data_IF_815517459598
#
_entry.id   IF_815517459598
#
_cell.length_a   1.000
_cell.length_b   1.000
_cell.length_c   1.000
_cell.angle_alpha   90.00
_cell.angle_beta   90.00
_cell.angle_gamma   90.00
#
_symmetry.space_group_name_H-M   'P 1'
#
loop_
_entity.id
_entity.type
_entity.pdbx_description
1 polymer ?
#
# COMPACT_ATOMS: atom_id res chain seq x y z
N UNK A 1 -78.53 -35.07 8.50
CA UNK A 1 -77.26 -36.17 8.55
C UNK A 1 -76.37 -35.61 8.10
N UNK A 2 -75.33 -35.34 9.07
CA UNK A 2 -74.05 -35.47 9.37
C UNK A 2 -73.12 -34.49 8.01
N UNK A 3 -72.11 -33.45 9.07
CA UNK A 3 -71.11 -32.60 8.75
C UNK A 3 -69.97 -33.92 9.03
N UNK A 4 -68.76 -33.85 8.72
CA UNK A 4 -68.08 -33.14 8.82
C UNK A 4 -66.96 -32.78 7.67
N UNK A 5 -66.71 -31.66 7.68
CA UNK A 5 -64.98 -31.28 6.97
C UNK A 5 -63.74 -31.85 7.50
N UNK A 6 -63.31 -31.87 6.27
CA UNK A 6 -62.00 -33.16 6.32
C UNK A 6 -60.72 -31.98 6.78
N UNK A 7 -60.59 -31.60 7.80
CA UNK A 7 -59.27 -31.01 7.61
C UNK A 7 -58.07 -31.84 7.20
N UNK A 8 -57.48 -31.03 6.71
CA UNK A 8 -55.90 -31.86 6.03
C UNK A 8 -54.98 -31.84 7.06
N UNK A 9 -54.62 -33.11 8.42
CA UNK A 9 -53.78 -33.10 8.76
C UNK A 9 -52.14 -32.48 8.62
N UNK A 10 -51.82 -31.72 9.29
CA UNK A 10 -50.58 -31.30 9.31
C UNK A 10 -49.72 -31.88 9.73
N UNK A 11 -49.16 -32.92 9.01
CA UNK A 11 -47.28 -33.49 9.23
C UNK A 11 -46.55 -32.99 10.25
N UNK A 12 -46.64 -33.28 11.84
CA UNK A 12 -46.19 -32.76 12.21
C UNK A 12 -44.53 -33.30 12.84
N UNK A 13 -43.71 -32.27 12.06
CA UNK A 13 -42.40 -32.86 11.93
C UNK A 13 -41.65 -32.58 13.89
N UNK A 14 -41.18 -33.61 14.03
CA UNK A 14 -40.62 -32.87 15.47
C UNK A 14 -39.38 -32.12 15.85
N UNK A 15 -40.16 -30.76 16.18
CA UNK A 15 -39.78 -29.97 16.45
C UNK A 15 -38.22 -30.35 17.49
N UNK A 16 -37.01 -30.15 17.54
CA UNK A 16 -35.49 -30.67 17.98
C UNK A 16 -36.18 -29.38 19.34
N UNK A 17 -36.12 -30.18 21.02
CA UNK A 17 -35.52 -29.06 21.48
C UNK A 17 -35.29 -27.35 21.69
N UNK A 18 -35.71 -26.33 22.35
CA UNK A 18 -35.21 -25.10 22.20
C UNK A 18 -33.78 -25.58 22.71
N UNK A 19 -32.46 -25.42 21.92
CA UNK A 19 -31.70 -24.95 22.41
C UNK A 19 -30.95 -23.73 22.83
N UNK A 20 -31.08 -23.55 23.96
CA UNK A 20 -30.55 -22.22 24.66
C UNK A 20 -29.45 -21.90 24.09
N UNK A 21 -29.55 -21.44 22.85
CA UNK A 21 -28.07 -20.88 22.56
C UNK A 21 -28.05 -19.35 23.36
N UNK A 22 -26.66 -19.48 23.98
CA UNK A 22 -26.48 -18.04 24.54
C UNK A 22 -26.54 -17.29 23.42
N UNK A 23 -26.55 -16.18 23.39
CA UNK A 23 -26.34 -15.05 22.45
C UNK A 23 -25.02 -15.29 21.93
N UNK A 24 -24.34 -14.72 20.37
CA UNK A 24 -23.10 -15.00 20.17
C UNK A 24 -22.38 -13.79 20.97
N UNK A 25 -21.40 -14.18 21.80
CA UNK A 25 -20.57 -13.43 22.42
C UNK A 25 -20.07 -12.72 20.86
N UNK A 26 -20.56 -11.08 20.79
CA UNK A 26 -19.92 -10.33 19.91
C UNK A 26 -18.70 -10.07 20.80
N UNK A 27 -17.58 -10.36 19.41
CA UNK A 27 -16.31 -9.89 20.48
C UNK A 27 -16.82 -8.32 20.71
N UNK A 28 -16.30 -7.90 22.20
CA UNK A 28 -16.80 -6.75 22.64
C UNK A 28 -15.33 -6.07 22.00
N UNK A 29 -15.30 -5.12 20.78
CA UNK A 29 -14.80 -4.06 19.93
C UNK A 29 -13.96 -3.24 20.79
N UNK A 30 -14.88 -2.93 22.02
CA UNK A 30 -14.57 -1.82 22.78
C UNK A 30 -13.24 -2.30 24.17
N UNK A 31 -12.47 -2.99 23.51
CA UNK A 31 -11.34 -3.58 23.97
C UNK A 31 -10.21 -2.05 23.42
N UNK A 32 -9.87 -0.70 23.88
CA UNK A 32 -9.13 0.07 23.66
C UNK A 32 -7.58 -0.82 22.77
N UNK A 33 -7.68 -1.36 21.72
CA UNK A 33 -6.46 -1.53 20.98
C UNK A 33 -5.65 -0.29 20.94
N UNK A 34 -4.48 0.15 21.33
CA UNK A 34 -4.19 0.70 20.58
C UNK A 34 -3.59 0.13 19.43
N UNK A 35 -4.57 0.94 18.51
CA UNK A 35 -3.84 0.51 16.88
C UNK A 35 -3.04 0.78 16.46
N UNK A 36 -2.38 2.21 17.01
CA UNK A 36 -1.44 3.02 16.72
C UNK A 36 -0.51 3.05 18.29
N UNK A 37 0.86 3.07 18.25
CA UNK A 37 1.58 2.74 16.54
C UNK A 37 2.03 1.15 16.21
N UNK A 38 1.48 1.37 15.36
CA UNK A 38 2.00 -0.55 14.27
C UNK A 38 3.33 -1.20 15.12
N UNK A 39 2.95 -2.42 15.35
CA UNK A 39 4.04 -3.13 15.30
C UNK A 39 5.15 -3.16 14.15
N UNK A 40 6.26 -3.27 15.06
CA UNK A 40 7.86 -3.45 14.21
C UNK A 40 7.52 -4.82 12.86
N UNK A 41 6.69 -5.70 13.03
CA UNK A 41 6.29 -6.59 11.68
C UNK A 41 5.57 -5.99 10.93
N UNK A 42 4.27 -5.47 11.33
CA UNK A 42 3.59 -4.37 10.49
C UNK A 42 4.66 -3.89 10.01
N UNK A 43 5.13 -2.77 9.93
CA UNK A 43 6.00 -1.95 9.61
C UNK A 43 6.63 -2.25 8.46
N UNK A 44 7.67 -3.71 8.66
CA UNK A 44 8.07 -4.41 7.74
C UNK A 44 7.62 -4.97 6.97
N UNK A 45 6.34 -5.32 7.07
CA UNK A 45 4.99 -5.75 5.77
C UNK A 45 4.91 -4.69 5.04
N UNK A 46 4.97 -3.35 5.68
CA UNK A 46 4.67 -2.22 4.49
C UNK A 46 5.59 -2.20 3.63
N UNK A 47 7.43 -1.89 4.37
CA UNK A 47 8.37 -1.65 3.62
C UNK A 47 8.58 -2.84 2.83
N UNK A 48 8.54 -4.41 2.51
CA UNK A 48 8.21 -5.62 2.15
C UNK A 48 7.27 -5.38 0.71
N UNK A 49 6.19 -4.93 1.14
CA UNK A 49 5.30 -4.58 -0.13
C UNK A 49 5.62 -3.38 -0.52
N UNK A 50 6.04 -1.88 -0.07
CA UNK A 50 6.87 -0.95 -1.18
C UNK A 50 7.73 -1.25 -1.72
N UNK A 51 9.18 -2.16 -1.61
CA UNK A 51 9.86 -2.75 -2.14
C UNK A 51 9.49 -3.59 -3.37
N UNK A 52 8.29 -4.53 -3.35
CA UNK A 52 7.59 -5.14 -4.11
C UNK A 52 7.54 -4.36 -5.01
N UNK A 53 6.18 -3.58 -4.93
CA UNK A 53 5.75 -2.53 -5.97
C UNK A 53 6.57 -1.88 -6.77
N UNK A 54 7.99 -1.24 -6.08
CA UNK A 54 8.96 -0.84 -7.05
C UNK A 54 9.81 -1.41 -8.01
N UNK A 55 9.94 -2.81 -7.26
CA UNK A 55 11.25 -3.91 -8.13
C UNK A 55 10.61 -4.63 -9.14
N UNK A 56 9.16 -4.84 -8.82
CA UNK A 56 8.21 -6.00 -10.02
C UNK A 56 7.80 -4.69 -11.01
N UNK A 57 7.32 -5.60 -12.06
CA UNK A 57 6.48 -4.59 -13.15
C UNK A 57 5.05 -4.69 -13.11
N UNK A 58 4.78 -3.64 -12.70
CA UNK A 58 3.66 -3.05 -12.61
C UNK A 58 3.06 -1.88 -13.11
N UNK A 59 1.82 -1.45 -12.90
CA UNK A 59 1.01 -0.48 -13.86
C UNK A 59 2.00 1.02 -13.39
N UNK A 60 2.72 1.19 -12.03
CA UNK A 60 3.25 2.11 -12.17
C UNK A 60 4.88 2.21 -12.85
N UNK A 61 5.05 0.81 -12.65
CA UNK A 61 6.33 0.74 -13.63
C UNK A 61 6.17 1.21 -15.29
N UNK A 62 4.90 0.71 -15.74
CA UNK A 62 4.86 1.48 -17.11
C UNK A 62 4.80 2.60 -17.14
N UNK A 63 4.91 3.38 -16.19
CA UNK A 63 4.91 5.02 -16.48
C UNK A 63 6.38 5.51 -15.78
N UNK A 64 6.66 4.90 -14.79
CA UNK A 64 7.85 5.20 -14.04
C UNK A 64 9.26 4.58 -13.90
N UNK A 65 9.00 3.42 -14.81
CA UNK A 65 10.31 2.10 -14.56
C UNK A 65 10.21 1.14 -13.42
N UNK A 66 10.92 0.31 -13.08
CA UNK A 66 11.51 -0.23 -12.25
C UNK A 66 12.59 0.13 -11.41
N UNK A 67 12.68 0.04 -9.94
CA UNK A 67 14.09 -0.03 -9.34
C UNK A 67 14.78 -0.67 -8.90
N UNK A 68 16.56 -0.85 -8.93
CA UNK A 68 16.67 -1.87 -7.95
C UNK A 68 16.53 -2.60 -6.87
N UNK A 69 16.85 -3.70 -6.88
CA UNK A 69 16.57 -3.80 -4.91
C UNK A 69 16.73 -3.43 -3.94
N UNK A 70 18.38 -2.78 -4.39
CA UNK A 70 18.87 -1.75 -3.42
C UNK A 70 17.96 -0.67 -3.11
N UNK A 71 17.91 0.24 -4.49
CA UNK A 71 16.88 1.19 -4.27
C UNK A 71 15.45 1.25 -3.75
N UNK A 72 15.16 0.39 -4.61
CA UNK A 72 13.74 -0.60 -3.70
C UNK A 72 13.88 -0.25 -2.56
N UNK A 73 14.97 -0.78 -1.44
CA UNK A 73 14.73 -0.74 -0.22
C UNK A 73 14.67 0.14 0.45
N UNK A 74 16.08 1.02 0.10
CA UNK A 74 16.24 2.46 0.70
C UNK A 74 15.35 3.33 0.58
N UNK A 75 14.59 3.39 -0.64
CA UNK A 75 13.02 4.25 -0.73
C UNK A 75 12.10 3.87 0.42
N UNK A 76 11.68 2.18 0.25
CA UNK A 76 10.90 1.59 0.98
C UNK A 76 11.22 2.37 2.42
N UNK A 77 11.88 2.26 3.41
CA UNK A 77 12.50 2.62 4.39
C UNK A 77 12.52 3.76 4.69
N UNK A 78 12.88 4.72 3.71
CA UNK A 78 12.60 6.69 3.76
C UNK A 78 11.26 7.15 4.02
N UNK A 79 10.60 5.80 3.30
CA UNK A 79 8.64 6.12 2.65
C UNK A 79 8.52 5.85 3.93
N UNK A 80 8.47 4.45 4.72
CA UNK A 80 7.50 4.50 6.10
C UNK A 80 8.07 4.78 6.73
N UNK A 81 9.56 4.99 7.24
CA UNK A 81 10.06 5.94 8.46
C UNK A 81 9.62 7.87 8.17
N UNK A 82 9.43 8.41 7.36
CA UNK A 82 8.58 9.58 7.60
C UNK A 82 7.22 9.14 7.26
N UNK A 83 6.36 8.50 6.73
CA UNK A 83 4.89 7.84 7.63
C UNK A 83 4.58 7.87 8.38
N UNK A 84 5.63 7.21 9.37
CA UNK A 84 5.47 6.86 10.79
C UNK A 84 5.60 8.04 11.77
N UNK A 85 6.71 8.93 11.33
CA UNK A 85 7.36 10.21 11.45
C UNK A 85 6.23 10.77 12.18
N UNK A 86 5.47 11.65 10.64
CA UNK A 86 4.51 12.13 10.12
C UNK A 86 2.81 12.04 11.09
N UNK A 87 2.50 10.59 10.84
CA UNK A 87 1.45 10.19 11.81
C UNK A 87 1.86 9.85 13.00
N UNK A 88 2.91 9.95 14.09
CA UNK A 88 3.01 10.09 15.09
C UNK A 88 3.23 11.34 15.60
N UNK A 89 3.34 12.28 14.68
CA UNK A 89 3.32 14.01 15.46
C UNK A 89 1.20 13.98 15.41
N UNK A 90 0.57 13.02 14.53
CA UNK A 90 -0.82 13.47 14.52
C UNK A 90 -1.44 13.01 16.09
N UNK A 91 -1.28 12.21 16.70
CA UNK A 91 -1.43 11.77 17.53
C UNK A 91 -1.74 12.64 18.93
N UNK A 92 -2.68 13.12 19.22
CA UNK A 92 -3.25 13.71 20.56
C UNK A 92 -4.29 12.91 21.23
N UNK A 93 -4.47 11.83 21.17
CA UNK A 93 -5.72 11.18 22.14
C UNK A 93 -5.81 9.54 21.63
N UNK A 94 -6.40 8.70 21.80
CA UNK A 94 -7.03 7.46 21.90
C UNK A 94 -7.75 7.22 21.04
N UNK A 95 -8.60 7.97 20.71
CA UNK A 95 -9.92 8.20 19.91
C UNK A 95 -9.60 8.94 18.76
N UNK A 96 -8.11 9.23 18.18
CA UNK A 96 -7.02 9.74 17.00
C UNK A 96 -7.08 8.28 16.67
N UNK A 97 -6.88 6.80 16.96
CA UNK A 97 -5.88 5.97 16.46
C UNK A 97 -6.56 5.42 15.06
N UNK A 98 -7.46 5.93 14.44
CA UNK A 98 -7.94 5.18 13.29
C UNK A 98 -7.50 6.98 12.32
N UNK A 99 -7.58 8.03 12.92
CA UNK A 99 -7.52 8.99 11.54
C UNK A 99 -5.93 9.33 12.26
N UNK A 100 -5.47 8.54 12.83
CA UNK A 100 -3.35 9.04 12.61
C UNK A 100 -2.90 7.56 11.83
N UNK A 101 -4.07 6.36 11.63
CA UNK A 101 -3.74 5.46 10.56
C UNK A 101 -4.05 5.99 9.18
N UNK A 102 -4.79 6.35 9.08
CA UNK A 102 -5.39 7.25 7.54
C UNK A 102 -4.44 8.23 7.61
N UNK A 103 -3.79 8.95 8.39
CA UNK A 103 -2.50 9.84 7.78
C UNK A 103 -1.36 9.27 7.83
N UNK A 104 -1.10 7.99 8.01
CA UNK A 104 0.08 6.81 7.52
C UNK A 104 -0.30 6.33 6.45
N UNK A 105 -1.26 5.95 6.20
CA UNK A 105 -1.84 5.34 4.95
C UNK A 105 -2.05 6.27 3.67
N UNK A 106 -1.59 7.52 4.03
CA UNK A 106 -1.99 8.54 3.45
C UNK A 106 -0.80 9.04 2.64
N UNK A 107 0.00 8.99 3.75
CA UNK A 107 1.40 9.77 3.40
C UNK A 107 2.23 8.54 3.09
N UNK A 108 2.21 7.67 3.08
CA UNK A 108 3.05 6.10 2.46
C UNK A 108 2.12 6.47 0.93
N UNK A 109 1.29 6.74 0.67
CA UNK A 109 0.73 6.49 -0.64
C UNK A 109 1.22 7.52 -1.01
N UNK A 110 1.29 8.93 -1.04
CA UNK A 110 1.78 10.17 -1.28
C UNK A 110 3.02 10.41 -1.63
N UNK A 111 3.95 9.51 -0.86
CA UNK A 111 6.00 9.51 -1.08
C UNK A 111 5.90 8.29 -2.15
N UNK A 112 5.29 7.07 -1.89
CA UNK A 112 5.38 6.24 -2.92
C UNK A 112 5.15 6.87 -4.44
N UNK A 113 4.24 8.07 -5.10
CA UNK A 113 4.17 8.59 -6.11
C UNK A 113 5.30 9.06 -6.58
N UNK A 114 5.52 10.25 -5.44
CA UNK A 114 6.38 11.28 -5.15
C UNK A 114 7.74 10.60 -5.61
N UNK A 115 8.11 9.41 -5.19
CA UNK A 115 9.77 8.79 -5.04
C UNK A 115 9.90 8.65 -6.84
N UNK A 116 8.37 7.69 -7.42
CA UNK A 116 8.78 7.25 -9.08
C UNK A 116 8.40 8.45 -9.89
N UNK A 117 7.88 9.49 -9.34
CA UNK A 117 7.58 10.77 -10.19
C UNK A 117 9.21 11.17 -10.17
N UNK A 118 9.79 11.68 -9.14
CA UNK A 118 11.48 12.42 -9.34
C UNK A 118 12.13 11.64 -10.29
N UNK A 119 12.17 10.20 -9.90
CA UNK A 119 12.71 9.40 -10.80
C UNK A 119 13.07 9.06 -12.18
N UNK A 120 11.48 9.29 -12.43
CA UNK A 120 11.05 9.92 -13.93
C UNK A 120 11.90 11.05 -14.44
N UNK A 121 11.61 11.98 -14.20
CA UNK A 121 12.69 13.60 -14.31
C UNK A 121 13.68 13.36 -14.30
N UNK A 122 14.29 12.73 -13.78
CA UNK A 122 15.94 11.85 -13.19
C UNK A 122 16.29 11.49 -14.75
N UNK A 123 15.18 10.45 -14.94
CA UNK A 123 16.04 9.51 -16.02
C UNK A 123 15.82 10.52 -17.47
N UNK A 124 14.69 11.21 -17.62
CA UNK A 124 14.36 12.36 -18.86
C UNK A 124 15.81 13.09 -19.05
N UNK A 125 16.51 13.72 -17.93
CA UNK A 125 17.67 14.36 -17.76
C UNK A 125 19.05 13.65 -18.09
N UNK A 126 19.09 12.72 -17.41
CA UNK A 126 20.11 12.19 -17.72
C UNK A 126 20.73 10.83 -19.64
N UNK A 127 19.26 11.04 -20.14
CA UNK A 127 19.00 10.77 -21.36
C UNK A 127 19.82 11.58 -22.48
N UNK A 128 20.14 12.81 -21.78
CA UNK A 128 20.76 14.03 -22.85
C UNK A 128 22.03 14.32 -22.81
N UNK A 129 22.97 13.38 -22.12
CA UNK A 129 24.66 13.50 -21.83
C UNK A 129 25.10 12.17 -22.88
N UNK A 130 24.84 11.46 -23.79
CA UNK A 130 26.16 11.06 -24.37
C UNK A 130 25.86 11.01 -25.93
N UNK A 131 26.69 12.23 -26.04
CA UNK A 131 27.58 12.73 -27.46
C UNK A 131 28.98 12.94 -26.89
N UNK A 132 29.64 12.06 -26.84
CA UNK A 132 30.57 11.97 -27.62
C UNK A 132 31.11 11.17 -28.97
N UNK A 133 31.32 11.73 -29.72
CA UNK A 133 32.75 11.27 -30.52
C UNK A 133 33.33 12.61 -30.77
N UNK A 134 34.64 12.91 -30.76
CA UNK A 134 35.84 12.67 -31.04
C UNK A 134 36.13 12.31 -32.40
N UNK A 135 35.73 12.98 -33.34
CA UNK A 135 36.66 12.58 -34.88
C UNK A 135 37.40 13.57 -35.03
N UNK A 136 38.62 13.33 -34.55
CA UNK A 136 40.48 14.12 -35.96
C UNK A 136 39.55 15.05 -36.78
N UNK A 137 39.85 16.33 -36.95
CA UNK A 137 40.49 17.32 -37.32
C UNK A 137 41.40 16.62 -37.80
N UNK A 138 41.69 16.65 -39.60
CA UNK A 138 42.31 16.65 -40.03
C UNK A 138 42.25 17.79 -41.58
N UNK A 139 43.59 18.13 -41.63
CA UNK A 139 43.76 19.04 -42.95
C UNK A 139 43.32 20.60 -43.10
N UNK A 140 43.74 21.66 -43.06
CA UNK A 140 44.16 22.15 -44.66
C UNK A 140 45.51 23.05 -44.53
N UNK A 141 46.63 22.52 -44.98
CA UNK A 141 47.73 23.26 -45.15
C UNK A 141 47.93 24.27 -44.99
N UNK A 142 48.65 25.48 -44.85
CA UNK A 142 49.96 26.21 -44.97
C UNK A 142 50.54 26.14 -46.58
N UNK A 143 50.58 26.86 -47.20
CA UNK A 143 51.85 27.25 -48.54
C UNK A 143 51.64 28.34 -49.16
N UNK A 144 52.92 29.14 -48.55
CA UNK A 144 53.22 30.40 -49.03
C UNK A 144 53.25 30.52 -50.30
N UNK A 145 53.49 31.04 -51.44
CA UNK A 145 54.40 32.09 -52.60
C UNK A 145 53.41 33.50 -53.17
#
# INVERSE_FOLDING_TARGET
MSDPEIKPEQYSIPVPPPSTEAPPLQPNLTASFSIWPPTQRTRDAVINRLIQTFSTPSVLSKRYGTLSADEASTAAHQIEEEAFSAAGTSSFSSDDNIWILQVYSKEISKRMIDTVKSRGSLADTNASSDVDPSLAEDAVAVSDS
#
